data_IF_609953532711
#
_entry.id   IF_609953532711
#
_cell.length_a   1.000
_cell.length_b   1.000
_cell.length_c   1.000
_cell.angle_alpha   90.00
_cell.angle_beta   90.00
_cell.angle_gamma   90.00
#
_symmetry.space_group_name_H-M   'P 1'
#
loop_
_entity.id
_entity.type
_entity.pdbx_description
1 polymer ?
#
# COMPACT_ATOMS: atom_id res chain seq x y z
N UNK A 1 -12.15 2.53 -28.51
CA UNK A 1 -12.30 1.00 -28.19
C UNK A 1 -10.56 0.34 -27.29
N UNK A 2 -10.76 0.01 -25.84
CA UNK A 2 -9.55 0.10 -25.27
C UNK A 2 -9.09 -1.58 -24.96
N UNK A 3 -9.12 -1.79 -26.47
CA UNK A 3 -8.63 -3.40 -26.92
C UNK A 3 -7.15 -3.89 -26.14
N UNK A 4 -6.95 -4.25 -25.11
CA UNK A 4 -5.52 -4.99 -24.89
C UNK A 4 -5.50 -6.20 -26.45
N UNK A 5 -4.49 -5.95 -26.69
CA UNK A 5 -4.21 -6.93 -28.37
C UNK A 5 -3.51 -8.31 -27.41
N UNK A 6 -4.28 -9.04 -28.02
CA UNK A 6 -4.60 -10.37 -27.33
C UNK A 6 -4.17 -11.41 -28.97
N UNK A 7 -3.00 -12.44 -28.03
CA UNK A 7 -2.42 -13.26 -29.37
C UNK A 7 -3.80 -13.90 -30.29
N UNK A 8 -3.90 -13.70 -31.60
CA UNK A 8 -4.97 -14.52 -32.32
C UNK A 8 -4.66 -15.99 -32.16
N UNK A 9 -5.88 -16.65 -31.93
CA UNK A 9 -5.60 -18.15 -32.15
C UNK A 9 -6.64 -19.06 -30.84
N UNK A 10 -8.06 -18.45 -29.86
CA UNK A 10 -8.38 -19.34 -28.95
C UNK A 10 -10.09 -18.70 -28.91
N UNK A 11 -10.55 -18.97 -29.18
CA UNK A 11 -12.33 -18.78 -28.93
C UNK A 11 -12.69 -19.55 -27.99
N UNK A 12 -11.41 -18.37 -26.60
CA UNK A 12 -12.08 -18.04 -25.50
C UNK A 12 -12.96 -17.11 -25.38
N UNK A 13 -14.22 -17.01 -24.45
CA UNK A 13 -14.87 -16.17 -24.21
C UNK A 13 -14.33 -15.06 -23.74
N UNK A 14 -14.28 -14.02 -24.71
CA UNK A 14 -13.38 -12.80 -24.08
C UNK A 14 -13.57 -12.58 -22.53
N UNK A 15 -12.94 -12.31 -21.48
CA UNK A 15 -13.34 -12.22 -20.56
C UNK A 15 -12.40 -11.07 -20.26
N UNK A 16 -13.81 -9.82 -19.85
CA UNK A 16 -13.23 -8.49 -19.90
C UNK A 16 -12.56 -8.49 -18.19
N UNK A 17 -11.39 -8.51 -18.38
CA UNK A 17 -10.56 -8.36 -17.09
C UNK A 17 -10.88 -7.02 -16.28
N UNK A 18 -11.02 -6.10 -16.55
CA UNK A 18 -11.08 -4.81 -16.03
C UNK A 18 -12.47 -4.55 -15.31
N UNK A 19 -13.40 -5.94 -15.70
CA UNK A 19 -14.93 -6.32 -15.15
C UNK A 19 -15.13 -7.12 -14.06
N UNK A 20 -13.52 -7.49 -13.36
CA UNK A 20 -13.91 -8.59 -12.53
C UNK A 20 -14.17 -8.08 -11.46
N UNK A 21 -14.72 -8.39 -10.69
CA UNK A 21 -15.43 -8.04 -9.13
C UNK A 21 -14.42 -7.48 -8.34
N UNK A 22 -13.39 -7.98 -8.22
CA UNK A 22 -12.12 -7.23 -7.45
C UNK A 22 -11.49 -5.94 -8.11
N UNK A 23 -11.38 -5.75 -9.01
CA UNK A 23 -11.07 -4.09 -9.75
C UNK A 23 -12.16 -3.51 -9.83
N UNK A 24 -13.38 -4.03 -9.78
CA UNK A 24 -14.76 -3.09 -9.67
C UNK A 24 -14.63 -1.87 -7.99
N UNK A 25 -14.27 -3.50 -7.26
CA UNK A 25 -13.92 -2.87 -5.78
C UNK A 25 -12.62 -2.03 -5.49
N UNK A 26 -11.87 -1.87 -6.51
CA UNK A 26 -10.46 -0.97 -6.26
C UNK A 26 -10.83 0.01 -7.41
N UNK A 27 -11.92 0.04 -8.27
CA UNK A 27 -12.37 1.24 -8.69
C UNK A 27 -13.20 2.23 -7.83
N UNK A 28 -13.87 1.55 -6.99
CA UNK A 28 -14.91 2.14 -5.86
C UNK A 28 -13.84 2.77 -5.07
N UNK A 29 -12.71 2.30 -4.56
CA UNK A 29 -11.58 2.53 -3.74
C UNK A 29 -10.96 4.08 -4.18
N UNK A 30 -10.85 3.89 -5.29
CA UNK A 30 -10.66 4.73 -5.81
C UNK A 30 -11.15 6.44 -5.78
N UNK A 31 -12.62 6.07 -5.96
CA UNK A 31 -13.52 6.66 -5.89
C UNK A 31 -13.92 7.09 -4.61
N UNK A 32 -13.94 6.64 -3.46
CA UNK A 32 -13.77 7.46 -1.88
C UNK A 32 -12.41 7.51 -1.77
N UNK A 33 -11.25 7.66 -2.15
CA UNK A 33 -9.93 8.03 -1.57
C UNK A 33 -10.38 9.24 -2.30
N UNK A 34 -10.92 10.08 -3.37
CA UNK A 34 -11.08 11.29 -4.31
C UNK A 34 -11.95 11.96 -2.76
N UNK A 35 -13.16 10.74 -2.81
CA UNK A 35 -13.98 11.70 -2.32
C UNK A 35 -13.26 11.99 -0.84
N UNK A 36 -12.66 11.30 -0.06
CA UNK A 36 -11.80 11.71 1.20
C UNK A 36 -11.08 12.71 1.05
N UNK A 37 -10.28 12.81 -0.27
CA UNK A 37 -9.10 14.06 -0.38
C UNK A 37 -10.34 15.40 -0.84
N UNK A 38 -11.02 15.50 -1.49
CA UNK A 38 -11.88 16.32 -1.59
C UNK A 38 -12.65 17.00 -0.21
N UNK A 39 -12.80 16.33 0.91
CA UNK A 39 -13.39 16.66 2.13
C UNK A 39 -12.10 17.00 3.22
N UNK A 40 -11.23 16.74 2.69
CA UNK A 40 -10.30 17.02 4.28
C UNK A 40 -9.76 18.37 4.26
N UNK A 41 -9.90 19.28 3.49
CA UNK A 41 -10.07 21.15 4.29
C UNK A 41 -11.19 21.36 4.76
N UNK A 42 -12.12 20.81 4.24
CA UNK A 42 -13.64 21.05 4.87
C UNK A 42 -14.70 20.64 5.79
N UNK A 43 -14.61 19.23 5.84
CA UNK A 43 -14.80 18.28 6.45
C UNK A 43 -14.02 16.68 7.33
N UNK A 44 -13.40 17.03 8.61
CA UNK A 44 -12.82 16.27 9.06
C UNK A 44 -13.00 14.77 9.12
N UNK A 45 -14.13 14.73 9.80
CA UNK A 45 -14.99 13.74 9.99
C UNK A 45 -15.11 12.85 9.05
N UNK A 46 -15.70 13.11 8.03
CA UNK A 46 -16.45 12.62 6.46
C UNK A 46 -15.01 12.38 5.58
N UNK A 47 -14.03 13.17 5.68
CA UNK A 47 -12.83 12.65 5.12
C UNK A 47 -11.85 11.36 5.75
N UNK A 48 -12.20 11.20 6.86
CA UNK A 48 -11.55 10.16 7.55
C UNK A 48 -12.59 8.85 7.19
N UNK A 49 -13.53 9.42 7.35
CA UNK A 49 -14.57 8.36 7.35
C UNK A 49 -14.35 7.25 5.87
N UNK A 50 -14.07 8.17 4.63
CA UNK A 50 -14.38 7.53 3.34
C UNK A 50 -12.86 7.08 3.27
N UNK A 51 -11.72 7.74 3.97
CA UNK A 51 -10.44 7.46 3.55
C UNK A 51 -10.30 6.32 4.45
N UNK A 52 -11.31 5.79 5.64
CA UNK A 52 -10.83 4.13 5.90
C UNK A 52 -11.94 3.46 5.07
N UNK A 53 -12.72 3.80 4.83
CA UNK A 53 -14.01 3.25 4.01
C UNK A 53 -12.92 2.61 2.90
N UNK A 54 -12.03 3.27 2.25
CA UNK A 54 -11.44 3.03 1.15
C UNK A 54 -10.30 1.91 1.06
N UNK A 55 -9.58 2.32 2.37
CA UNK A 55 -8.45 0.86 3.56
C UNK A 55 -9.31 -0.06 3.66
N UNK A 56 -10.48 -0.52 3.71
CA UNK A 56 -11.36 -1.25 4.90
C UNK A 56 -11.73 -2.44 3.44
N UNK A 57 -11.99 -1.22 2.01
CA UNK A 57 -12.15 -2.27 0.65
C UNK A 57 -11.46 -3.12 0.07
N UNK A 58 -10.01 -2.38 0.38
CA UNK A 58 -8.77 -3.32 -0.13
C UNK A 58 -8.72 -5.22 0.35
N UNK A 59 -9.09 -5.33 1.51
CA UNK A 59 -9.45 -5.87 2.38
C UNK A 59 -9.95 -7.29 1.31
N UNK A 60 -11.28 -6.21 0.94
CA UNK A 60 -12.40 -7.23 0.53
C UNK A 60 -11.92 -7.61 -0.95
N UNK A 61 -11.69 -6.60 -1.77
CA UNK A 61 -11.14 -6.86 -3.59
C UNK A 61 -9.68 -8.00 -3.19
N UNK A 62 -8.84 -8.32 -2.16
CA UNK A 62 -8.35 -9.48 -2.19
C UNK A 62 -8.96 -10.46 -1.63
N UNK A 63 -9.43 -10.68 -0.73
CA UNK A 63 -10.81 -11.72 -0.11
C UNK A 63 -11.77 -12.04 -2.11
N UNK A 64 -12.71 -11.18 -2.65
CA UNK A 64 -12.93 -11.84 -3.69
C UNK A 64 -12.47 -12.00 -5.07
N UNK A 65 -10.95 -11.56 -4.75
CA UNK A 65 -10.38 -12.12 -6.08
C UNK A 65 -9.85 -13.53 -6.24
N UNK A 66 -9.60 -14.01 -4.54
CA UNK A 66 -9.26 -15.41 -4.45
C UNK A 66 -10.51 -16.57 -4.15
N UNK A 67 -11.26 -15.76 -3.68
CA UNK A 67 -13.07 -16.58 -3.68
C UNK A 67 -13.81 -16.64 -4.91
N UNK A 68 -13.23 -16.24 -5.91
CA UNK A 68 -13.92 -16.13 -7.25
C UNK A 68 -13.01 -16.34 -8.37
N UNK A 69 -11.57 -16.58 -8.14
CA UNK A 69 -10.80 -16.76 -8.51
C UNK A 69 -10.36 -16.19 -9.57
N UNK A 70 -10.55 -14.72 -10.04
CA UNK A 70 -10.08 -13.62 -10.35
C UNK A 70 -9.23 -12.39 -9.94
N UNK A 71 -8.07 -13.21 -9.55
CA UNK A 71 -7.02 -12.81 -9.54
C UNK A 71 -6.22 -12.46 -10.74
N UNK A 72 -5.61 -10.88 -11.31
CA UNK A 72 -5.02 -10.65 -12.34
C UNK A 72 -4.05 -9.99 -11.81
N UNK A 73 -2.88 -9.51 -13.06
CA UNK A 73 -1.28 -9.04 -12.64
C UNK A 73 -2.15 -7.44 -12.60
N UNK A 74 -3.22 -7.37 -13.24
CA UNK A 74 -3.46 -6.01 -13.70
C UNK A 74 -4.40 -5.19 -12.02
N UNK A 75 -5.31 -6.41 -11.52
CA UNK A 75 -5.74 -6.12 -10.08
C UNK A 75 -4.69 -6.27 -9.19
N UNK A 76 -3.91 -6.71 -9.27
CA UNK A 76 -2.39 -6.43 -8.15
C UNK A 76 -2.15 -4.94 -7.76
N UNK A 77 -1.50 -4.77 -9.50
CA UNK A 77 -0.64 -3.98 -9.62
C UNK A 77 -1.73 -2.45 -9.57
N UNK A 78 -3.53 -2.46 -9.93
CA UNK A 78 -4.20 -1.30 -9.66
C UNK A 78 -4.25 -1.21 -8.08
N UNK A 79 -4.06 -2.50 -7.16
CA UNK A 79 -4.46 -2.48 -5.53
C UNK A 79 -3.41 -1.59 -4.99
N UNK A 80 -2.09 -2.20 -4.83
CA UNK A 80 -0.76 -1.24 -4.60
C UNK A 80 -0.71 -0.20 -5.42
N UNK A 81 -0.84 0.42 -6.52
CA UNK A 81 -1.11 1.81 -6.62
C UNK A 81 -2.14 2.41 -5.90
N UNK A 82 -3.23 2.17 -5.93
CA UNK A 82 -4.31 2.80 -5.07
C UNK A 82 -3.66 2.99 -3.44
N UNK A 83 -3.32 2.32 -3.14
CA UNK A 83 -2.69 2.26 -1.51
C UNK A 83 -1.75 3.35 -1.28
N UNK A 84 -0.65 3.30 -1.96
CA UNK A 84 0.40 3.91 -2.49
C UNK A 84 0.03 5.68 -2.65
N UNK A 85 -1.11 5.96 -3.81
CA UNK A 85 -1.48 7.11 -3.99
C UNK A 85 -2.07 7.75 -2.45
N UNK A 86 -2.85 6.64 -2.03
CA UNK A 86 -4.02 6.88 -0.86
C UNK A 86 -3.12 7.72 0.31
N UNK A 87 -2.33 6.71 0.84
CA UNK A 87 -1.31 7.06 2.00
C UNK A 87 -0.74 8.52 1.36
N UNK A 88 0.10 8.56 0.01
CA UNK A 88 0.71 9.64 -0.16
C UNK A 88 -0.20 11.02 -0.38
N UNK A 89 -1.27 11.19 -0.60
CA UNK A 89 -2.57 12.35 -0.69
C UNK A 89 -2.59 12.54 0.91
N UNK A 90 -2.54 11.54 1.51
CA UNK A 90 -2.86 11.99 3.00
C UNK A 90 -1.72 12.81 3.84
N UNK A 91 -0.54 11.80 3.73
CA UNK A 91 0.74 12.50 3.72
C UNK A 91 0.70 14.09 3.55
N UNK A 92 0.55 14.44 2.14
CA UNK A 92 0.60 15.45 1.69
C UNK A 92 -0.18 16.56 2.51
N UNK A 93 -1.68 16.09 2.78
CA UNK A 93 -1.64 17.07 3.79
C UNK A 93 -1.67 17.22 5.22
N UNK A 94 -1.07 16.02 5.75
CA UNK A 94 -0.53 16.42 7.13
C UNK A 94 0.71 16.86 6.89
N UNK A 95 1.70 17.28 5.87
CA UNK A 95 2.70 18.08 5.75
C UNK A 95 2.23 19.32 5.60
N UNK A 96 1.13 19.94 5.25
CA UNK A 96 0.44 20.93 5.23
C UNK A 96 0.04 21.34 6.80
N UNK A 97 -0.78 20.69 7.25
CA UNK A 97 -1.20 20.64 8.99
C UNK A 97 0.10 21.23 9.65
N UNK A 98 0.69 20.36 9.50
CA UNK A 98 2.01 20.31 10.43
C UNK A 98 3.37 20.48 9.65
N UNK A 99 3.91 22.23 9.26
CA UNK A 99 4.45 22.21 8.44
C UNK A 99 6.35 21.67 9.34
N UNK A 100 6.17 21.75 10.48
CA UNK A 100 7.68 21.57 11.24
C UNK A 100 7.77 19.85 11.11
N UNK A 101 6.67 19.19 11.14
CA UNK A 101 7.25 17.98 10.46
C UNK A 101 7.18 17.59 8.73
N UNK A 102 7.15 18.23 8.27
CA UNK A 102 6.78 18.46 7.02
C UNK A 102 7.59 17.09 6.19
N UNK A 103 9.23 17.09 6.55
CA UNK A 103 10.42 16.54 6.30
C UNK A 103 9.88 15.30 6.77
N UNK A 104 9.66 14.84 8.13
CA UNK A 104 9.42 13.65 8.44
C UNK A 104 8.51 12.53 7.22
N UNK A 105 7.28 13.57 6.75
CA UNK A 105 6.25 12.93 6.17
C UNK A 105 7.09 12.52 4.96
N UNK A 106 7.83 13.46 4.07
CA UNK A 106 8.42 13.19 3.07
C UNK A 106 9.43 12.42 2.75
N UNK A 107 10.13 11.85 4.17
CA UNK A 107 10.77 10.97 3.88
C UNK A 107 10.05 9.70 4.08
N UNK A 108 9.00 9.46 4.38
CA UNK A 108 8.34 8.33 4.98
C UNK A 108 7.61 8.17 3.66
N UNK A 109 6.77 8.99 3.20
CA UNK A 109 6.43 8.80 1.31
C UNK A 109 7.67 8.41 0.43
N UNK A 110 8.24 9.26 0.40
CA UNK A 110 9.47 8.46 -0.30
C UNK A 110 10.02 7.44 -0.09
N UNK A 111 10.21 6.94 0.87
CA UNK A 111 10.58 5.48 1.96
C UNK A 111 9.56 4.41 1.06
N UNK A 112 8.45 4.48 1.63
CA UNK A 112 7.46 3.66 1.11
C UNK A 112 7.27 3.28 -0.48
N UNK A 113 6.94 4.87 -1.15
CA UNK A 113 7.20 4.53 -2.76
C UNK A 113 8.37 3.89 -3.19
N UNK A 114 9.15 4.30 -3.14
CA UNK A 114 10.68 3.08 -3.38
C UNK A 114 11.15 2.14 -3.09
N UNK A 115 10.65 2.01 -1.74
CA UNK A 115 10.67 0.57 -1.57
C UNK A 115 9.91 -0.78 -2.21
N UNK A 116 8.51 -0.32 -2.36
CA UNK A 116 7.27 -1.20 -3.20
C UNK A 116 7.68 -1.07 -4.61
N UNK A 117 8.19 0.26 -5.26
CA UNK A 117 8.19 0.24 -6.49
C UNK A 117 9.71 -0.96 -7.34
N UNK A 118 10.64 -0.70 -6.39
CA UNK A 118 11.75 -1.58 -6.87
C UNK A 118 11.56 -2.79 -6.16
N UNK A 119 11.07 -3.31 -5.37
CA UNK A 119 10.56 -4.57 -4.73
C UNK A 119 9.03 -4.99 -6.12
N UNK A 120 8.39 -3.93 -6.22
CA UNK A 120 7.52 -5.20 -7.56
C UNK A 120 8.98 -4.80 -8.83
N UNK A 121 9.37 -4.07 -9.52
CA UNK A 121 10.25 -4.13 -10.52
C UNK A 121 11.30 -5.60 -10.48
N UNK A 122 12.19 -5.47 -9.28
CA UNK A 122 12.61 -6.63 -9.26
C UNK A 122 11.97 -8.23 -9.08
N UNK A 123 10.60 -8.25 -8.98
CA UNK A 123 9.46 -9.42 -8.74
C UNK A 123 9.52 -9.31 -10.68
N UNK A 124 8.83 -8.27 -11.05
CA UNK A 124 8.65 -8.53 -12.50
C UNK A 124 9.76 -8.82 -13.25
N UNK A 125 10.62 -8.09 -13.32
CA UNK A 125 12.19 -8.71 -13.76
C UNK A 125 12.17 -10.20 -13.80
N UNK A 126 12.73 -10.83 -12.90
CA UNK A 126 12.67 -11.72 -12.39
C UNK A 126 11.73 -12.75 -12.73
N UNK A 127 10.08 -12.43 -12.52
CA UNK A 127 8.89 -13.19 -13.39
C UNK A 127 9.49 -13.30 -15.06
N UNK A 128 10.21 -13.44 -15.60
CA UNK A 128 10.90 -13.05 -16.84
C UNK A 128 11.41 -14.35 -17.06
N UNK A 129 12.54 -14.71 -16.34
CA UNK A 129 13.37 -15.35 -15.98
C UNK A 129 13.60 -16.65 -14.82
N UNK A 130 12.00 -17.63 -15.58
CA UNK A 130 11.50 -18.61 -14.73
C UNK A 130 12.73 -19.36 -14.02
N UNK A 131 14.17 -19.46 -14.17
CA UNK A 131 14.67 -20.63 -14.27
C UNK A 131 16.27 -20.20 -13.03
N UNK A 132 16.75 -18.85 -12.68
CA UNK A 132 17.35 -18.82 -11.33
C UNK A 132 16.83 -18.69 -10.72
N UNK A 133 16.55 -19.58 -9.14
CA UNK A 133 15.51 -18.89 -8.13
C UNK A 133 16.95 -18.47 -7.66
N UNK A 134 16.96 -17.42 -7.90
CA UNK A 134 17.67 -16.41 -6.54
C UNK A 134 16.95 -16.27 -5.28
N UNK A 135 16.88 -16.90 -3.94
CA UNK A 135 16.33 -16.67 -2.81
C UNK A 135 15.93 -15.17 -2.56
N UNK A 136 15.00 -14.40 -2.88
CA UNK A 136 14.66 -13.05 -2.34
C UNK A 136 14.38 -12.98 -0.99
N UNK A 137 14.69 -13.62 -0.11
CA UNK A 137 14.18 -12.99 1.30
C UNK A 137 15.77 -14.32 1.91
N UNK A 138 16.61 -13.46 1.28
CA UNK A 138 17.34 -13.76 2.35
C UNK A 138 17.60 -13.02 4.04
N UNK A 139 16.80 -11.81 4.31
CA UNK A 139 16.17 -11.06 5.50
C UNK A 139 15.21 -12.49 6.31
N UNK A 140 15.78 -12.73 7.27
CA UNK A 140 14.46 -13.68 7.72
C UNK A 140 12.68 -12.62 8.34
N UNK A 141 12.79 -11.23 8.52
CA UNK A 141 12.59 -10.40 8.80
C UNK A 141 11.55 -9.90 7.79
N UNK A 142 11.87 -9.81 6.54
CA UNK A 142 10.91 -9.50 5.51
C UNK A 142 10.24 -11.20 5.05
N UNK A 143 10.69 -12.40 5.49
CA UNK A 143 9.76 -13.82 5.50
C UNK A 143 8.60 -13.95 6.36
N UNK A 144 8.85 -12.85 7.46
CA UNK A 144 7.89 -13.20 8.28
C UNK A 144 7.11 -12.08 7.88
N UNK A 145 7.26 -11.28 7.73
CA UNK A 145 6.40 -10.29 7.25
C UNK A 145 5.60 -10.54 6.20
N UNK A 146 6.07 -11.13 5.30
CA UNK A 146 5.05 -11.50 3.54
C UNK A 146 4.47 -12.78 3.97
N UNK A 147 5.35 -13.78 5.05
CA UNK A 147 4.58 -15.31 5.33
C UNK A 147 3.29 -15.07 5.86
N UNK A 148 3.18 -14.00 6.58
CA UNK A 148 1.82 -14.07 7.26
C UNK A 148 0.70 -12.88 7.23
N UNK A 149 -0.14 -13.42 5.98
CA UNK A 149 -1.32 -12.25 6.13
C UNK A 149 -2.05 -11.54 7.16
N UNK A 150 -2.13 -11.78 8.13
CA UNK A 150 -2.64 -11.36 9.49
C UNK A 150 -1.46 -9.77 9.86
N UNK A 151 -0.28 -10.86 9.78
CA UNK A 151 0.78 -9.57 10.12
C UNK A 151 0.69 -8.51 9.18
N UNK A 152 0.60 -8.95 7.75
CA UNK A 152 0.84 -7.77 7.02
C UNK A 152 -0.47 -7.09 6.81
N UNK A 153 -1.35 -7.58 6.98
CA UNK A 153 -2.73 -6.23 7.32
C UNK A 153 -2.37 -5.94 8.69
N UNK A 154 -2.65 -6.17 9.75
CA UNK A 154 -1.99 -5.55 10.71
C UNK A 154 -1.03 -4.21 10.73
N UNK A 155 0.12 -4.48 10.06
CA UNK A 155 1.23 -3.55 9.86
C UNK A 155 0.42 -2.18 9.04
N UNK A 156 -0.18 -2.39 7.66
CA UNK A 156 -0.59 -2.10 6.94
C UNK A 156 -1.63 -0.90 7.48
N UNK A 157 -3.16 -1.75 8.01
CA UNK A 157 -3.73 -0.88 8.70
C UNK A 157 -3.81 0.04 10.13
N UNK A 158 -2.73 -0.37 10.75
CA UNK A 158 -1.71 0.40 11.55
C UNK A 158 -1.17 1.66 11.54
N UNK A 159 -0.54 1.49 10.23
CA UNK A 159 0.60 2.29 9.69
C UNK A 159 -0.86 3.76 9.32
N UNK A 160 -1.49 3.37 8.33
CA UNK A 160 -3.31 3.73 8.12
C UNK A 160 -3.47 4.55 9.09
N UNK A 161 -4.14 4.06 10.12
CA UNK A 161 -4.56 4.37 11.16
C UNK A 161 -3.95 5.30 12.00
N UNK A 162 -2.55 5.15 12.07
CA UNK A 162 -1.84 6.37 12.77
C UNK A 162 -1.82 7.58 11.87
N UNK A 163 -1.76 7.69 10.72
CA UNK A 163 -1.44 8.70 10.12
C UNK A 163 -3.10 9.43 9.82
N UNK A 164 -4.05 8.50 9.41
CA UNK A 164 -5.34 9.31 10.12
C UNK A 164 -5.85 9.72 10.91
N UNK A 165 -5.20 8.83 12.21
CA UNK A 165 -5.46 9.65 14.14
C UNK A 165 -4.89 11.11 13.92
N UNK A 166 -3.43 11.23 13.94
CA UNK A 166 -2.71 12.40 13.10
C UNK A 166 -2.85 12.97 12.18
N UNK A 167 -4.06 12.98 11.62
CA UNK A 167 -4.61 13.70 10.90
C UNK A 167 -6.07 14.45 11.35
N UNK A 168 -6.72 13.56 12.17
CA UNK A 168 -8.12 14.03 13.15
C UNK A 168 -7.52 14.99 14.39
N UNK A 169 -6.35 14.67 15.12
CA UNK A 169 -5.81 14.60 16.26
C UNK A 169 -5.72 16.59 16.27
N UNK A 170 -5.45 16.90 14.60
CA UNK A 170 -5.26 18.62 14.32
C UNK A 170 -6.25 18.62 14.62
N UNK A 171 -7.95 18.29 14.68
CA UNK A 171 -9.33 19.27 14.72
C UNK A 171 -9.79 19.19 15.97
N UNK A 172 -9.40 17.82 16.91
CA UNK A 172 -9.84 17.20 18.09
C UNK A 172 -9.29 16.23 18.73
N UNK A 173 -9.72 15.73 19.97
CA UNK A 173 -8.93 14.53 20.84
C UNK A 173 -10.03 13.80 20.35
N UNK A 174 -11.14 14.05 19.66
CA UNK A 174 -12.52 12.66 19.53
C UNK A 174 -13.20 12.64 20.66
N UNK A 175 -14.24 11.55 21.22
CA UNK A 175 -14.74 10.99 22.11
C UNK A 175 -13.35 10.71 23.29
N UNK A 176 -14.29 11.73 24.77
CA UNK A 176 -13.52 11.49 25.57
C UNK A 176 -13.99 10.03 26.21
N UNK A 177 -12.53 9.28 26.64
CA UNK A 177 -12.37 8.05 27.01
C UNK A 177 -11.67 7.83 28.49
N UNK A 178 -10.80 8.39 28.54
CA UNK A 178 -9.84 8.40 29.76
C UNK A 178 -10.58 9.92 30.37
N UNK A 179 -11.70 9.80 31.91
CA UNK A 179 -12.03 11.18 32.05
C UNK A 179 -10.78 12.39 32.31
N UNK A 180 -10.38 12.91 31.67
CA UNK A 180 -9.45 14.42 31.79
C UNK A 180 -7.94 14.02 31.50
N UNK A 181 -7.92 12.67 30.60
CA UNK A 181 -6.08 12.40 30.20
C UNK A 181 -6.44 12.57 28.75
N UNK A 182 -6.87 11.86 27.76
CA UNK A 182 -6.73 11.56 26.72
C UNK A 182 -8.21 10.97 26.17
N UNK A 183 -8.16 11.61 24.66
CA UNK A 183 -9.09 11.23 23.91
C UNK A 183 -9.41 10.29 22.91
N UNK A 184 -9.84 9.64 22.31
CA UNK A 184 -10.16 7.99 21.90
C UNK A 184 -8.84 8.46 20.80
N UNK A 185 -8.96 9.37 19.46
CA UNK A 185 -8.24 9.82 18.77
C UNK A 185 -6.81 9.63 19.17
N UNK A 186 -6.23 9.95 20.26
CA UNK A 186 -4.78 9.91 20.86
C UNK A 186 -4.39 8.53 21.82
N UNK A 187 -5.35 7.78 22.03
CA UNK A 187 -5.50 6.55 22.71
C UNK A 187 -4.83 5.58 21.29
N UNK A 188 -5.80 5.88 20.48
CA UNK A 188 -5.67 5.17 19.15
C UNK A 188 -4.47 5.58 18.60
N UNK A 189 -4.00 6.56 18.41
CA UNK A 189 -2.68 7.29 17.61
C UNK A 189 -1.17 5.92 18.42
N UNK A 190 -1.27 5.96 19.87
CA UNK A 190 -0.19 5.75 20.87
C UNK A 190 0.04 4.47 20.71
N UNK A 191 -1.04 3.79 20.20
CA UNK A 191 -1.27 2.07 19.77
C UNK A 191 -1.06 1.47 18.40
N UNK A 192 -0.88 2.56 17.71
CA UNK A 192 -0.31 2.62 16.02
C UNK A 192 0.75 2.77 16.07
N UNK A 193 1.62 3.95 17.06
CA UNK A 193 2.83 4.48 17.15
C UNK A 193 4.21 3.55 17.12
N UNK A 194 3.88 2.13 17.56
CA UNK A 194 5.01 1.36 17.98
C UNK A 194 5.08 0.28 16.26
N UNK A 195 3.83 0.16 16.15
CA UNK A 195 3.20 -0.34 14.62
C UNK A 195 3.72 0.23 13.10
N UNK A 196 3.60 2.29 13.26
CA UNK A 196 3.81 2.96 12.22
C UNK A 196 5.65 2.95 12.22
N UNK A 197 6.18 3.18 13.14
CA UNK A 197 7.68 2.93 13.22
C UNK A 197 8.20 1.87 12.91
N UNK A 198 7.61 0.25 13.14
CA UNK A 198 8.34 -0.89 12.86
C UNK A 198 8.29 -1.17 10.92
N UNK A 199 7.13 -0.55 10.59
CA UNK A 199 6.25 -0.84 9.20
C UNK A 199 7.25 0.10 8.53
N UNK A 200 7.59 1.65 9.07
CA UNK A 200 8.88 2.28 8.42
C UNK A 200 10.00 1.85 8.43
N UNK A 201 10.74 1.04 9.41
CA UNK A 201 12.01 0.16 9.45
C UNK A 201 11.95 -1.15 8.68
N UNK A 202 10.45 -1.80 8.53
CA UNK A 202 10.71 -2.40 7.91
C UNK A 202 10.91 -2.35 6.37
N UNK A 203 10.30 -0.93 5.64
CA UNK A 203 10.19 -0.61 4.21
C UNK A 203 11.28 -0.01 4.08
N UNK A 204 12.30 0.08 5.22
CA UNK A 204 14.04 0.32 5.03
C UNK A 204 14.38 -0.92 4.75
N UNK A 205 14.16 -1.78 5.72
CA UNK A 205 14.98 -3.53 5.18
C UNK A 205 14.41 -3.75 3.92
N UNK A 206 13.20 -3.55 3.60
CA UNK A 206 12.70 -3.74 1.93
C UNK A 206 13.24 -3.49 0.89
N UNK A 207 13.87 -1.85 1.25
CA UNK A 207 14.59 -1.08 -0.10
C UNK A 207 15.97 -1.64 -0.03
N UNK A 208 16.59 -1.55 0.99
CA UNK A 208 17.78 -2.42 0.99
C UNK A 208 17.66 -3.24 0.19
N UNK A 209 17.34 -4.39 0.48
CA UNK A 209 16.87 -5.97 -0.15
C UNK A 209 16.46 -5.97 -1.44
N UNK A 210 15.53 -4.68 -2.03
CA UNK A 210 15.44 -4.97 -3.09
C UNK A 210 16.49 -4.55 -3.82
N UNK A 211 17.23 -3.37 -3.33
CA UNK A 211 18.51 -2.59 -4.14
C UNK A 211 19.27 -3.78 -4.23
N UNK A 212 19.84 -4.31 -3.39
CA UNK A 212 21.04 -5.48 -3.39
C UNK A 212 20.38 -6.63 -4.40
N UNK A 213 19.16 -6.85 -4.79
CA UNK A 213 18.48 -7.96 -5.45
C UNK A 213 18.70 -7.47 -6.93
N UNK A 214 18.65 -6.04 -7.15
CA UNK A 214 18.48 -5.63 -8.27
C UNK A 214 19.75 -5.61 -9.28
N UNK A 215 20.93 -5.17 -7.87
CA UNK A 215 22.30 -5.15 -8.66
C UNK A 215 22.85 -6.76 -8.75
N UNK A 216 22.23 -7.55 -8.01
CA UNK A 216 22.77 -8.87 -8.11
C UNK A 216 22.29 -9.18 -9.63
N UNK A 217 21.07 -8.86 -9.80
CA UNK A 217 20.60 -9.27 -11.31
C UNK A 217 21.15 -8.40 -12.50
N UNK A 218 21.66 -7.08 -12.21
CA UNK A 218 22.86 -6.78 -12.88
C UNK A 218 23.96 -7.15 -13.36
N UNK A 219 24.81 -7.54 -12.19
CA UNK A 219 25.87 -8.60 -12.38
C UNK A 219 25.82 -9.49 -13.03
N UNK A 220 24.42 -10.55 -12.90
CA UNK A 220 24.52 -11.70 -13.12
C UNK A 220 24.59 -11.59 -14.85
N UNK A 221 23.79 -10.60 -15.23
CA UNK A 221 23.45 -10.44 -16.88
C UNK A 221 24.59 -9.76 -17.24
N UNK A 222 25.36 -9.08 -16.47
CA UNK A 222 26.95 -8.55 -17.69
C UNK A 222 27.57 -9.84 -17.26
N UNK A 223 27.55 -10.81 -16.44
CA UNK A 223 28.85 -12.06 -16.59
C UNK A 223 28.05 -13.18 -17.70
N UNK A 224 27.02 -13.01 -18.43
CA UNK A 224 26.43 -13.64 -19.35
C UNK A 224 27.12 -13.09 -20.77
N UNK A 225 27.01 -11.69 -20.69
CA UNK A 225 27.84 -10.76 -21.76
C UNK A 225 29.59 -10.79 -22.18
N UNK A 226 30.13 -11.58 -21.12
CA UNK A 226 31.79 -11.63 -21.34
C UNK A 226 32.02 -12.88 -21.53
#
# INVERSE_FOLDING_TARGET
>A
TWGCAVPAGSKMKQENIFLFVPNLIGYARIIFACIAFYYMPTSPSLASFFYLLSGFLDAFDGHAARALNQGTRFGAMLDMLTDRCTTMCLLVNLAMLYPESSLWFQLSMSLDIASHWLHLHSTVVKGGESHKSIDLTGNWILRMYYNSRPVLFIMCAGNELFYCMLYLLCFGEGPEILSGYAGLYRLILWVCTPIAITKSFISLIHLVSASCNMAALDAAERAKKM
#
